data_IF_379178653519
#
_entry.id   IF_379178653519
#
_cell.length_a   1.000
_cell.length_b   1.000
_cell.length_c   1.000
_cell.angle_alpha   90.00
_cell.angle_beta   90.00
_cell.angle_gamma   90.00
#
_symmetry.space_group_name_H-M   'P 1'
#
loop_
_entity.id
_entity.type
_entity.pdbx_description
1 polymer ?
#
# COMPACT_ATOMS: atom_id res chain seq x y z
N UNK A 1 -26.80 1.32 27.93
CA UNK A 1 -26.77 0.21 26.50
C UNK A 1 -25.21 0.32 25.91
N UNK A 2 -25.14 -1.14 26.16
CA UNK A 2 -24.00 -1.21 25.01
C UNK A 2 -23.58 -0.97 24.05
N UNK A 3 -22.90 0.02 23.83
CA UNK A 3 -22.26 0.43 22.20
C UNK A 3 -21.75 -0.74 21.47
N UNK A 4 -22.72 -1.33 20.33
CA UNK A 4 -21.82 -2.62 19.21
C UNK A 4 -20.54 -1.97 18.68
N UNK A 5 -19.64 -2.88 18.58
CA UNK A 5 -18.39 -2.40 18.08
C UNK A 5 -18.44 -1.68 16.55
N UNK A 6 -17.57 -0.79 16.32
CA UNK A 6 -17.68 -0.14 14.68
C UNK A 6 -17.63 -1.95 13.55
N UNK A 7 -17.88 -2.48 13.00
CA UNK A 7 -17.93 -3.93 11.57
C UNK A 7 -17.64 -3.28 9.86
N UNK A 8 -16.85 -4.17 9.81
CA UNK A 8 -16.57 -3.60 7.99
C UNK A 8 -18.01 -4.44 7.73
N UNK A 9 -17.71 -3.43 6.66
CA UNK A 9 -19.20 -3.36 5.40
C UNK A 9 -18.65 -5.16 4.77
N UNK A 10 -17.11 -4.73 3.90
CA UNK A 10 -17.33 -5.35 3.42
C UNK A 10 -16.68 -7.21 3.75
N UNK A 11 -17.67 -8.01 3.20
CA UNK A 11 -17.19 -9.31 4.22
C UNK A 11 -17.60 -10.22 3.27
N UNK A 12 -16.57 -11.68 3.49
CA UNK A 12 -16.51 -12.14 2.73
C UNK A 12 -16.64 -13.66 4.32
N UNK A 13 -17.79 -14.47 4.34
CA UNK A 13 -18.24 -15.54 4.82
C UNK A 13 -17.82 -14.94 6.70
N UNK A 14 -18.82 -13.48 6.50
CA UNK A 14 -17.86 -13.25 7.89
C UNK A 14 -16.63 -12.53 7.93
N UNK A 15 -15.46 -12.17 7.51
CA UNK A 15 -14.59 -12.34 7.39
C UNK A 15 -14.15 -11.10 6.79
N UNK A 16 -13.84 -9.91 7.54
CA UNK A 16 -13.13 -8.42 6.75
C UNK A 16 -12.57 -8.58 5.71
N UNK A 17 -12.84 -8.07 4.33
CA UNK A 17 -11.92 -8.11 3.40
C UNK A 17 -10.67 -7.32 3.05
N UNK A 18 -11.17 -6.13 4.04
CA UNK A 18 -9.58 -5.28 3.85
C UNK A 18 -8.41 -5.59 4.28
N UNK A 19 -8.82 -5.79 6.14
CA UNK A 19 -8.03 -6.72 6.61
C UNK A 19 -6.73 -7.52 5.96
N UNK A 20 -7.31 -8.31 5.18
CA UNK A 20 -7.17 -9.66 4.23
C UNK A 20 -5.84 -9.33 3.24
N UNK A 21 -6.26 -8.36 2.49
CA UNK A 21 -5.92 -7.57 1.19
C UNK A 21 -4.81 -7.17 1.36
N UNK A 22 -4.93 -5.88 2.76
CA UNK A 22 -3.54 -5.26 3.44
C UNK A 22 -2.44 -5.80 3.17
N UNK A 23 -2.05 -7.00 3.82
CA UNK A 23 -1.15 -7.51 3.81
C UNK A 23 -0.30 -7.95 2.48
N UNK A 24 -1.24 -7.89 1.31
CA UNK A 24 0.00 -7.77 -0.09
C UNK A 24 0.73 -6.25 -0.07
N UNK A 25 -0.10 -5.63 -0.33
CA UNK A 25 0.64 -4.15 -0.36
C UNK A 25 2.12 -4.03 0.75
N UNK A 26 1.73 -4.63 2.00
CA UNK A 26 2.58 -4.29 2.94
C UNK A 26 4.13 -4.58 2.78
N UNK A 27 3.93 -6.29 2.41
CA UNK A 27 5.42 -6.99 1.99
C UNK A 27 5.91 -6.97 0.46
N UNK A 28 4.98 -6.56 -0.27
CA UNK A 28 5.59 -5.93 -1.72
C UNK A 28 6.31 -4.55 -1.90
N UNK A 29 5.81 -3.76 -0.44
CA UNK A 29 6.66 -2.37 -0.83
C UNK A 29 7.49 -2.88 0.63
N UNK A 30 7.84 -3.39 1.50
CA UNK A 30 8.48 -3.82 2.34
C UNK A 30 9.72 -4.62 1.72
N UNK A 31 9.50 -5.73 0.41
CA UNK A 31 10.09 -5.98 -0.62
C UNK A 31 10.98 -5.42 -1.66
N UNK A 32 10.13 -4.19 -1.80
CA UNK A 32 10.80 -3.38 -2.78
C UNK A 32 12.08 -2.65 -2.01
N UNK A 33 11.77 -2.18 -1.04
CA UNK A 33 12.77 -1.62 -0.19
C UNK A 33 13.73 -2.23 0.01
N UNK A 34 13.51 -3.55 0.66
CA UNK A 34 14.74 -4.71 0.52
C UNK A 34 15.40 -4.78 -0.82
N UNK A 35 14.78 -4.74 -2.09
CA UNK A 35 14.99 -4.73 -3.39
C UNK A 35 16.16 -3.66 -3.63
N UNK A 36 15.56 -2.75 -3.10
CA UNK A 36 16.58 -1.36 -3.69
C UNK A 36 17.92 -1.06 -2.79
N UNK A 37 17.81 -1.91 -1.22
CA UNK A 37 19.03 -1.94 -0.71
C UNK A 37 19.84 -3.35 -1.30
N UNK A 38 19.61 -4.11 -1.99
CA UNK A 38 20.32 -5.24 -2.79
C UNK A 38 20.41 -4.40 -3.83
N UNK A 39 20.07 -3.59 -4.57
CA UNK A 39 20.70 -2.90 -5.85
C UNK A 39 21.80 -1.75 -4.96
N UNK A 40 21.26 -1.50 -4.41
CA UNK A 40 22.29 -0.13 -3.80
C UNK A 40 23.95 -0.92 -3.87
N UNK A 41 23.94 -1.94 -2.70
CA UNK A 41 24.98 -2.84 -2.32
C UNK A 41 25.43 -3.57 -3.02
N UNK A 42 25.09 -3.90 -4.56
CA UNK A 42 25.34 -4.79 -5.32
C UNK A 42 25.23 -4.66 -6.88
N UNK A 43 24.68 -3.19 -6.87
CA UNK A 43 24.80 -2.73 -8.25
C UNK A 43 24.29 -3.82 -9.33
N UNK A 44 23.45 -5.06 -9.06
CA UNK A 44 23.30 -5.86 -9.88
C UNK A 44 21.23 -5.37 -10.26
N UNK A 45 21.34 -5.48 -11.34
CA UNK A 45 19.98 -4.88 -12.17
C UNK A 45 19.03 -5.82 -12.12
N UNK A 46 19.10 -6.94 -11.41
CA UNK A 46 17.87 -8.01 -11.09
C UNK A 46 17.26 -7.06 -10.07
N UNK A 47 18.24 -6.75 -8.91
CA UNK A 47 17.91 -6.30 -7.87
C UNK A 47 16.87 -4.98 -8.02
N UNK A 48 17.01 -4.09 -8.69
CA UNK A 48 16.17 -2.94 -9.20
C UNK A 48 15.01 -3.47 -9.91
N UNK A 49 15.47 -4.04 -10.38
CA UNK A 49 14.12 -4.63 -11.56
C UNK A 49 12.95 -5.44 -11.02
N UNK A 50 13.65 -6.14 -9.58
CA UNK A 50 12.39 -6.73 -8.96
C UNK A 50 12.25 -6.27 -8.08
N UNK A 51 12.72 -5.04 -7.19
CA UNK A 51 11.91 -3.56 -6.86
C UNK A 51 10.98 -3.10 -7.62
N UNK A 52 11.37 -2.52 -9.02
CA UNK A 52 10.34 -2.50 -10.06
C UNK A 52 8.69 -3.23 -9.76
N UNK A 53 8.84 -4.08 -9.71
CA UNK A 53 8.05 -5.03 -10.38
C UNK A 53 6.83 -5.27 -8.81
N UNK A 54 7.99 -5.34 -8.10
CA UNK A 54 7.09 -5.44 -6.72
C UNK A 54 6.25 -4.16 -5.89
N UNK A 55 7.24 -3.18 -6.55
CA UNK A 55 6.17 -1.91 -6.27
C UNK A 55 5.31 -1.76 -7.12
N UNK A 56 5.14 -1.77 -8.64
CA UNK A 56 4.16 -1.78 -9.37
C UNK A 56 2.76 -2.59 -8.42
N UNK A 57 3.50 -3.65 -8.36
CA UNK A 57 2.12 -5.13 -7.81
C UNK A 57 2.14 -4.47 -6.19
N UNK A 58 2.86 -4.11 -5.87
CA UNK A 58 2.69 -3.27 -4.26
C UNK A 58 1.09 -2.23 -4.62
N UNK A 59 1.76 -1.30 -5.30
CA UNK A 59 0.50 -0.29 -5.68
C UNK A 59 -0.84 -1.17 -6.43
N UNK A 60 -0.78 -1.80 -7.14
CA UNK A 60 -2.14 -2.59 -7.26
C UNK A 60 -2.71 -2.99 -6.29
N UNK A 61 -2.34 -4.07 -5.56
CA UNK A 61 -2.90 -4.29 -4.48
C UNK A 61 -3.33 -3.61 -3.17
N UNK A 62 -2.52 -2.63 -3.19
CA UNK A 62 -3.19 -1.38 -2.36
C UNK A 62 -4.38 -0.46 -2.84
N UNK A 63 -4.36 -0.28 -4.26
CA UNK A 63 -5.33 0.26 -4.78
C UNK A 63 -6.66 -0.92 -4.67
N UNK A 64 -6.74 -1.90 -4.96
CA UNK A 64 -7.47 -2.98 -4.59
C UNK A 64 -7.62 -3.36 -2.88
N UNK A 65 -7.34 -3.26 -2.09
CA UNK A 65 -7.40 -3.30 -0.34
C UNK A 65 -8.08 -1.49 0.10
N UNK A 66 -7.80 -0.71 -0.86
CA UNK A 66 -8.27 0.67 -0.49
C UNK A 66 -9.55 0.83 -1.01
N UNK A 67 -10.00 0.14 -2.15
CA UNK A 67 -11.68 0.03 -2.83
C UNK A 67 -12.19 -0.19 -1.56
N UNK A 68 -12.00 -1.85 -0.84
CA UNK A 68 -12.90 -2.32 0.33
C UNK A 68 -12.62 -1.14 1.48
N UNK A 69 -11.75 -0.68 1.89
CA UNK A 69 -11.46 0.03 2.50
C UNK A 69 -11.72 0.97 3.16
N UNK A 70 -12.32 1.71 1.87
CA UNK A 70 -13.18 2.81 1.19
C UNK A 70 -14.95 2.12 1.84
N UNK A 71 -15.25 1.12 1.10
CA UNK A 71 -16.31 0.56 1.40
C UNK A 71 -16.54 0.54 2.95
N UNK A 72 -15.73 0.22 3.88
CA UNK A 72 -16.03 0.18 5.15
C UNK A 72 -16.13 1.23 5.44
N UNK A 73 -15.19 2.29 5.53
CA UNK A 73 -15.40 3.63 5.70
C UNK A 73 -16.55 4.40 5.60
N UNK A 74 -17.18 4.26 4.61
CA UNK A 74 -18.43 4.91 4.40
C UNK A 74 -19.06 4.19 4.50
N UNK A 75 -19.36 2.58 4.69
CA UNK A 75 -20.36 1.67 5.37
C UNK A 75 -20.67 1.83 6.81
N UNK A 76 -20.00 2.37 7.50
CA UNK A 76 -20.29 2.43 8.96
C UNK A 76 -20.00 3.77 9.46
N UNK A 77 -20.92 4.53 9.77
CA UNK A 77 -20.73 6.19 10.35
C UNK A 77 -19.64 5.87 11.77
N UNK A 78 -19.44 4.93 12.49
CA UNK A 78 -19.20 4.42 13.84
C UNK A 78 -17.70 4.32 13.34
N UNK A 79 -17.43 4.12 12.22
CA UNK A 79 -15.94 4.11 11.28
C UNK A 79 -15.52 5.84 11.62
N UNK A 80 -16.28 5.76 10.61
CA UNK A 80 -15.88 7.83 10.04
C UNK A 80 -15.80 8.29 11.11
N UNK A 81 -16.75 7.60 12.36
CA UNK A 81 -16.45 8.76 13.76
C UNK A 81 -15.05 8.99 14.22
N UNK A 82 -14.60 7.93 14.37
CA UNK A 82 -12.79 7.33 15.06
C UNK A 82 -12.21 8.24 14.13
N UNK A 83 -11.07 9.03 14.71
CA UNK A 83 -9.74 10.05 14.18
C UNK A 83 -8.87 9.21 13.67
N UNK A 84 -8.53 7.89 14.61
CA UNK A 84 -7.61 7.03 14.00
C UNK A 84 -8.02 6.17 12.39
N UNK A 85 -9.58 6.08 12.19
CA UNK A 85 -9.60 5.92 11.03
C UNK A 85 -9.46 6.41 9.61
N UNK A 86 -9.69 8.14 9.77
CA UNK A 86 -9.23 9.28 9.15
C UNK A 86 -7.92 9.61 9.06
N UNK A 87 -6.86 9.57 10.15
CA UNK A 87 -5.73 9.30 9.97
C UNK A 87 -5.39 8.32 9.03
N UNK A 88 -5.63 7.28 8.75
CA UNK A 88 -5.10 5.83 8.45
C UNK A 88 -5.18 5.94 7.05
N UNK A 89 -7.03 6.48 6.71
CA UNK A 89 -7.25 6.54 4.90
C UNK A 89 -6.59 7.90 4.54
N UNK A 90 -5.85 8.46 5.34
CA UNK A 90 -5.53 9.94 5.11
C UNK A 90 -4.00 9.71 4.66
N UNK A 91 -3.06 9.02 5.77
CA UNK A 91 -1.57 8.62 5.81
C UNK A 91 -1.55 7.30 4.54
N UNK A 92 -2.44 6.48 4.32
CA UNK A 92 -2.41 5.63 3.25
C UNK A 92 -2.50 6.52 1.87
N UNK A 93 -3.67 7.14 1.83
CA UNK A 93 -3.74 7.98 0.44
C UNK A 93 -2.04 8.56 0.15
N UNK A 94 -1.46 9.15 0.96
CA UNK A 94 -0.32 10.05 0.67
C UNK A 94 0.90 8.79 0.28
N UNK A 95 0.85 8.11 1.35
CA UNK A 95 1.70 7.06 0.91
C UNK A 95 1.38 6.02 -0.72
N UNK A 96 0.46 6.26 -0.85
CA UNK A 96 -0.01 5.43 -2.07
C UNK A 96 0.50 6.48 -3.13
N UNK A 97 0.17 7.30 -3.27
CA UNK A 97 0.32 8.80 -4.16
C UNK A 97 2.11 8.57 -4.25
N UNK A 98 2.97 8.95 -3.13
CA UNK A 98 4.38 8.55 -3.09
C UNK A 98 4.63 7.40 -4.01
N UNK A 99 4.19 6.44 -3.71
CA UNK A 99 4.30 5.13 -4.72
C UNK A 99 4.20 5.61 -5.79
N UNK A 100 3.22 6.01 -6.30
CA UNK A 100 3.05 5.94 -7.68
C UNK A 100 3.63 6.59 -8.51
N UNK A 101 4.52 7.76 -7.51
CA UNK A 101 5.30 8.61 -7.97
C UNK A 101 6.82 8.21 -8.73
N UNK A 102 6.92 7.16 -7.48
CA UNK A 102 8.47 6.42 -7.47
C UNK A 102 8.20 5.86 -8.18
N UNK A 103 6.79 4.96 -8.96
CA UNK A 103 6.89 3.80 -10.13
C UNK A 103 7.31 4.69 -11.23
N UNK A 104 6.53 5.48 -11.77
CA UNK A 104 6.46 6.46 -13.00
C UNK A 104 8.06 7.19 -13.23
N UNK A 105 8.93 7.10 -12.38
CA UNK A 105 9.96 8.42 -11.97
C UNK A 105 10.54 6.95 -12.28
N UNK A 106 10.67 5.56 -11.91
CA UNK A 106 11.42 4.16 -12.93
C UNK A 106 11.00 4.06 -13.68
N UNK A 107 9.86 4.32 -13.93
CA UNK A 107 9.41 3.68 -15.57
C UNK A 107 9.87 3.98 -16.34
N UNK A 108 10.20 5.72 -15.94
CA UNK A 108 10.91 6.31 -17.23
C UNK A 108 12.55 6.36 -17.28
N UNK A 109 12.55 6.37 -16.13
CA UNK A 109 13.96 6.17 -16.45
C UNK A 109 14.91 5.31 -15.74
N UNK A 110 14.01 4.04 -15.78
CA UNK A 110 14.30 2.59 -15.65
C UNK A 110 14.68 2.27 -13.96
N UNK A 111 14.63 0.93 -14.41
CA UNK A 111 14.60 0.28 -12.85
C UNK A 111 15.20 0.70 -11.87
N UNK A 112 16.94 1.30 -11.90
CA UNK A 112 17.15 1.88 -11.46
C UNK A 112 17.62 3.13 -10.60
N UNK A 113 16.39 4.18 -11.48
CA UNK A 113 16.00 5.32 -10.79
C UNK A 113 15.40 5.30 -9.82
N UNK A 114 16.08 4.99 -8.40
CA UNK A 114 15.36 4.94 -7.52
C UNK A 114 14.90 6.19 -6.68
N UNK A 115 16.21 7.21 -6.65
CA UNK A 115 16.37 8.65 -6.44
C UNK A 115 15.18 9.82 -6.70
N UNK A 116 14.47 10.07 -6.23
CA UNK A 116 14.76 10.48 -4.78
C UNK A 116 13.92 9.89 -4.07
N UNK A 117 13.03 9.17 -4.12
CA UNK A 117 11.57 8.43 -4.26
C UNK A 117 12.04 6.95 -3.53
N UNK A 118 13.10 5.95 -3.85
CA UNK A 118 13.41 5.20 -2.84
C UNK A 118 14.81 5.26 -2.19
N UNK A 119 15.17 4.37 -2.41
CA UNK A 119 17.06 4.15 -1.48
C UNK A 119 18.13 4.94 -2.30
N UNK A 120 18.57 6.36 -1.47
CA UNK A 120 19.27 7.39 -2.06
C UNK A 120 20.66 6.99 -2.05
#
# INVERSE_FOLDING_TARGET
MAFAPPRSTARIAGHPIHPMLVMFPVVLFIGTFAADLLWWGTENLFWATLGLFSLGLGIVTALVAAVFGLIDYFGDPRIRALPAATHHAAGNILLVALQVANFFQRWQGGPADIVPWGVT
#
